data_IF_404183333941
#
_entry.id   IF_404183333941
#
_cell.length_a   1.000
_cell.length_b   1.000
_cell.length_c   1.000
_cell.angle_alpha   90.00
_cell.angle_beta   90.00
_cell.angle_gamma   90.00
#
_symmetry.space_group_name_H-M   'P 1'
#
loop_
_entity.id
_entity.type
_entity.pdbx_description
1 polymer ?
#
# COMPACT_ATOMS: atom_id res chain seq x y z
N UNK A 1 30.29 -1.72 2.77
CA UNK A 1 28.41 -2.48 2.82
C UNK A 1 27.84 -2.15 2.20
N UNK A 2 26.99 -3.07 1.45
CA UNK A 2 25.71 -2.82 0.74
C UNK A 2 25.10 -1.77 1.02
N UNK A 3 25.36 -0.55 -0.01
CA UNK A 3 24.22 0.24 0.09
C UNK A 3 22.76 0.08 -1.10
N UNK A 4 22.07 -0.32 -0.31
CA UNK A 4 20.52 -0.55 -1.03
C UNK A 4 19.45 0.43 -1.57
N UNK A 5 19.04 0.70 -2.37
CA UNK A 5 18.69 1.97 -2.91
C UNK A 5 17.36 2.03 -2.45
N UNK A 6 16.70 2.93 -1.64
CA UNK A 6 14.98 2.85 -1.33
C UNK A 6 14.28 3.33 -2.57
N UNK A 7 13.12 3.24 -2.90
CA UNK A 7 12.04 3.39 -4.52
C UNK A 7 10.97 4.08 -2.53
N UNK A 8 10.86 5.43 -3.33
CA UNK A 8 9.60 5.38 -2.33
C UNK A 8 8.09 5.00 -2.36
N UNK A 9 7.87 4.21 -3.71
CA UNK A 9 7.15 3.56 -4.02
C UNK A 9 6.69 2.64 -3.47
N UNK A 10 7.72 1.81 -3.36
CA UNK A 10 7.90 0.17 -3.80
C UNK A 10 7.77 0.31 -1.68
N UNK A 11 8.23 1.10 -0.97
CA UNK A 11 8.59 1.75 0.22
C UNK A 11 6.54 1.69 0.54
N UNK A 12 6.39 2.48 0.02
CA UNK A 12 5.00 3.16 0.14
C UNK A 12 3.80 1.72 0.27
N UNK A 13 4.13 0.84 -0.23
CA UNK A 13 3.14 -0.50 -1.01
C UNK A 13 3.13 -1.29 0.34
N UNK A 14 4.24 -1.00 1.37
CA UNK A 14 4.24 -1.81 2.88
C UNK A 14 3.66 -1.00 3.79
N UNK A 15 2.13 -1.54 4.34
CA UNK A 15 1.64 -0.91 5.87
C UNK A 15 2.66 -0.58 6.88
N UNK A 16 2.76 1.00 7.42
CA UNK A 16 3.99 0.82 8.52
C UNK A 16 3.65 0.19 9.53
N UNK A 17 4.72 -0.45 10.30
CA UNK A 17 4.69 -1.12 11.59
C UNK A 17 3.69 -0.11 12.70
N UNK A 18 3.78 -0.28 13.64
CA UNK A 18 3.21 0.57 15.14
C UNK A 18 4.73 0.16 15.80
N UNK A 19 5.09 1.32 16.41
CA UNK A 19 5.81 1.10 17.08
C UNK A 19 6.94 0.13 18.23
N UNK A 20 5.66 -0.57 18.80
CA UNK A 20 5.92 -1.80 19.50
C UNK A 20 6.57 -3.01 18.66
N UNK A 21 5.71 -3.02 17.54
CA UNK A 21 6.18 -4.17 16.02
C UNK A 21 7.50 -3.68 16.39
N UNK A 22 8.19 -2.58 15.43
CA UNK A 22 9.29 -1.91 15.35
C UNK A 22 10.45 -2.36 16.14
N UNK A 23 10.02 -2.05 17.56
CA UNK A 23 11.15 -2.52 18.74
C UNK A 23 11.06 -3.78 18.34
N UNK A 24 9.86 -4.78 18.77
CA UNK A 24 9.86 -5.81 19.05
C UNK A 24 10.51 -6.76 18.16
N UNK A 25 10.46 -6.35 15.90
CA UNK A 25 11.62 -6.68 14.88
C UNK A 25 13.22 -6.25 15.61
N UNK A 26 13.50 -5.15 15.91
CA UNK A 26 14.39 -4.87 16.08
C UNK A 26 15.21 -5.81 17.48
N UNK A 27 14.73 -5.88 18.24
CA UNK A 27 14.83 -7.07 19.47
C UNK A 27 15.59 -8.08 18.61
N UNK A 28 14.70 -8.52 18.44
CA UNK A 28 14.34 -9.79 17.21
C UNK A 28 15.73 -10.15 16.79
N UNK A 29 16.04 -9.11 15.72
CA UNK A 29 17.17 -8.85 14.98
C UNK A 29 18.49 -9.03 15.74
N UNK A 30 18.57 -7.88 17.03
CA UNK A 30 19.71 -8.21 18.26
C UNK A 30 19.97 -8.93 18.59
N UNK A 31 18.87 -10.09 18.86
CA UNK A 31 19.16 -11.39 19.40
C UNK A 31 19.77 -12.07 18.60
N UNK A 32 19.45 -12.24 17.77
CA UNK A 32 20.46 -13.56 16.51
C UNK A 32 21.26 -13.20 16.35
N UNK A 33 21.61 -11.43 16.08
CA UNK A 33 22.92 -11.17 16.16
C UNK A 33 23.56 -11.33 14.10
N UNK A 34 22.27 -11.60 13.25
CA UNK A 34 22.62 -11.60 11.94
C UNK A 34 20.79 -11.93 11.22
N UNK A 35 20.54 -11.02 10.03
CA UNK A 35 19.49 -11.63 9.74
C UNK A 35 18.97 -12.82 8.61
N UNK A 36 18.37 -13.71 9.39
CA UNK A 36 18.04 -15.11 9.21
C UNK A 36 17.34 -15.04 7.50
N UNK A 37 16.66 -13.95 7.18
CA UNK A 37 15.92 -14.45 6.35
C UNK A 37 16.44 -12.53 5.10
N UNK A 38 16.85 -13.36 3.69
CA UNK A 38 17.59 -12.46 2.78
C UNK A 38 16.19 -10.74 2.76
N UNK A 39 17.24 -10.13 2.79
CA UNK A 39 16.15 -8.66 1.65
C UNK A 39 16.22 -8.93 0.37
N UNK A 40 14.78 -8.68 0.05
CA UNK A 40 14.79 -8.88 -1.38
C UNK A 40 14.64 -7.95 -2.06
N UNK A 41 15.49 -7.96 -3.72
CA UNK A 41 16.64 -6.66 -4.14
C UNK A 41 15.80 -6.97 -5.65
N UNK A 42 15.69 -5.71 -6.45
CA UNK A 42 15.61 -5.37 -8.02
C UNK A 42 16.46 -4.48 -8.79
N UNK A 43 17.45 -4.97 -9.68
CA UNK A 43 18.44 -3.67 -9.58
C UNK A 43 19.36 -2.91 -8.22
N UNK A 44 19.41 -3.67 -7.62
CA UNK A 44 20.06 -3.08 -6.29
C UNK A 44 19.03 -2.18 -5.27
N UNK A 45 17.71 -2.00 -5.46
CA UNK A 45 16.54 -1.25 -5.41
C UNK A 45 15.83 -2.52 -4.07
N UNK A 46 15.81 -1.69 -3.38
CA UNK A 46 14.81 -2.56 -2.06
C UNK A 46 13.30 -2.69 -2.12
N UNK A 47 12.93 -4.10 -2.53
CA UNK A 47 11.31 -4.40 -2.91
C UNK A 47 11.00 -4.61 -1.23
N UNK A 48 11.81 -5.51 -0.88
CA UNK A 48 11.01 -6.10 0.85
C UNK A 48 11.96 -6.43 1.75
N UNK A 49 11.45 -6.30 2.69
CA UNK A 49 12.60 -5.94 4.09
C UNK A 49 12.65 -4.60 3.93
N UNK A 50 11.81 -3.36 4.34
CA UNK A 50 12.24 -1.92 4.26
C UNK A 50 12.62 -1.85 5.77
N UNK A 51 11.63 -2.20 6.75
CA UNK A 51 11.89 -1.79 8.27
C UNK A 51 12.88 -2.88 8.79
N UNK A 52 13.46 -3.94 8.25
CA UNK A 52 14.42 -4.44 8.55
C UNK A 52 16.05 -4.19 8.46
N UNK A 53 15.85 -3.36 6.93
CA UNK A 53 16.75 -2.75 6.44
C UNK A 53 16.81 -1.29 7.08
N UNK A 54 15.99 -0.89 7.70
CA UNK A 54 16.19 0.47 8.53
C UNK A 54 16.82 0.28 9.87
N UNK A 55 16.59 -1.00 10.19
CA UNK A 55 17.43 -1.38 11.66
C UNK A 55 18.84 -1.95 11.30
N UNK A 56 18.97 -1.91 10.67
CA UNK A 56 20.58 -2.99 9.76
C UNK A 56 21.44 -1.49 9.44
N UNK A 57 20.52 -0.75 9.33
CA UNK A 57 21.38 1.23 8.99
C UNK A 57 21.51 1.96 10.31
N UNK A 58 20.85 1.09 11.60
CA UNK A 58 21.41 1.47 13.23
C UNK A 58 22.40 0.40 13.47
N UNK A 59 22.66 -0.46 12.62
CA UNK A 59 23.53 -1.90 13.64
C UNK A 59 24.26 -2.14 12.08
N UNK A 60 25.32 -1.45 12.18
CA UNK A 60 26.14 -1.86 10.99
C UNK A 60 26.79 -3.13 11.06
N UNK A 61 27.24 -3.82 12.24
CA UNK A 61 27.31 -4.97 12.43
C UNK A 61 26.92 -6.29 12.30
N UNK A 62 25.54 -5.81 12.13
CA UNK A 62 25.13 -7.03 11.92
C UNK A 62 25.09 -7.39 10.29
N UNK A 63 25.28 -8.70 10.24
CA UNK A 63 25.30 -9.14 8.64
C UNK A 63 23.99 -9.61 8.20
N UNK A 64 23.78 -8.90 6.90
CA UNK A 64 23.08 -9.94 6.12
C UNK A 64 23.15 -9.63 4.47
N UNK A 65 22.06 -10.63 4.05
CA UNK A 65 22.46 -11.30 2.48
C UNK A 65 20.89 -10.35 2.00
N UNK A 66 21.26 -10.68 0.78
CA UNK A 66 20.03 -10.14 -0.56
C UNK A 66 20.38 -10.90 -1.39
N UNK A 67 18.74 -11.07 -1.75
CA UNK A 67 18.59 -12.24 -2.93
C UNK A 67 17.51 -11.49 -3.63
N UNK A 68 18.02 -11.34 -4.99
CA UNK A 68 17.62 -10.88 -6.00
C UNK A 68 16.33 -11.16 -6.60
N UNK A 69 15.14 -10.45 -7.07
CA UNK A 69 14.66 -11.40 -8.02
C UNK A 69 14.18 -11.05 -9.32
N UNK A 70 14.04 -12.11 -10.39
CA UNK A 70 13.98 -11.14 -12.00
C UNK A 70 12.63 -10.36 -12.06
N UNK A 71 12.27 -9.39 -11.48
CA UNK A 71 11.72 -8.53 -12.13
C UNK A 71 11.51 -8.15 -13.74
N UNK A 72 10.64 -8.16 -14.87
CA UNK A 72 10.61 -7.52 -15.87
C UNK A 72 10.43 -5.77 -15.81
N UNK A 73 9.43 -4.99 -14.69
CA UNK A 73 8.67 -3.96 -14.83
C UNK A 73 9.10 -3.66 -13.54
N UNK A 74 8.77 -2.30 -13.35
CA UNK A 74 8.36 -1.59 -11.89
C UNK A 74 6.79 -1.99 -11.15
N UNK A 75 6.15 -2.40 -12.32
CA UNK A 75 4.70 -2.54 -11.91
C UNK A 75 4.74 -4.18 -11.54
N UNK A 76 5.69 -4.89 -12.32
CA UNK A 76 5.84 -6.25 -11.68
C UNK A 76 6.13 -6.21 -10.16
N UNK A 77 7.10 -5.69 -9.70
CA UNK A 77 7.43 -5.28 -8.82
C UNK A 77 6.64 -4.73 -7.54
N UNK A 78 6.03 -3.81 -8.07
CA UNK A 78 4.77 -3.23 -7.13
C UNK A 78 3.26 -4.82 -6.29
N UNK A 79 3.28 -4.61 -7.86
CA UNK A 79 2.17 -6.27 -7.75
C UNK A 79 2.80 -7.17 -7.14
N UNK A 80 3.87 -8.18 -6.77
CA UNK A 80 4.87 -8.54 -6.37
C UNK A 80 4.55 -7.92 -4.94
N UNK A 81 5.06 -7.06 -4.46
CA UNK A 81 5.01 -6.49 -3.14
C UNK A 81 3.71 -6.39 -2.13
N UNK A 82 2.50 -6.08 -2.87
CA UNK A 82 1.23 -6.00 -2.25
C UNK A 82 0.78 -7.66 -2.46
N UNK A 83 1.02 -8.33 -3.04
CA UNK A 83 0.92 -9.83 -3.18
C UNK A 83 1.54 -10.54 -2.06
N UNK A 84 2.72 -10.37 -1.61
CA UNK A 84 3.46 -10.44 -0.58
C UNK A 84 3.36 -10.64 0.26
N UNK A 85 2.62 -8.72 0.83
CA UNK A 85 2.30 -8.47 1.92
C UNK A 85 1.11 -9.58 2.31
N UNK A 86 -0.13 -9.26 1.30
CA UNK A 86 -1.28 -10.16 1.26
C UNK A 86 -1.95 -11.36 2.07
N UNK A 87 -0.03 -12.23 1.69
CA UNK A 87 0.09 -13.57 1.93
C UNK A 87 0.92 -13.51 3.43
N UNK A 88 0.87 -12.82 4.24
CA UNK A 88 0.78 -13.07 5.68
C UNK A 88 -0.33 -13.15 6.30
N UNK A 89 0.19 -14.22 7.34
CA UNK A 89 -0.76 -15.13 7.99
C UNK A 89 -1.61 -14.41 9.26
N UNK A 90 -1.09 -13.33 9.31
CA UNK A 90 -1.71 -12.58 10.68
C UNK A 90 -2.57 -11.04 10.58
N UNK A 91 -2.41 -10.71 8.83
CA UNK A 91 -3.20 -9.34 8.87
C UNK A 91 -4.37 -9.13 9.77
N UNK A 92 -4.68 -8.00 10.20
CA UNK A 92 -5.92 -7.28 10.66
C UNK A 92 -7.29 -7.39 9.54
N UNK A 93 -8.21 -7.68 9.42
CA UNK A 93 -9.02 -7.17 8.33
C UNK A 93 -8.75 -5.64 8.01
N UNK A 94 -8.55 -4.88 8.52
CA UNK A 94 -8.03 -2.94 7.73
C UNK A 94 -6.75 -2.95 7.21
N UNK A 95 -5.81 -4.02 7.36
CA UNK A 95 -4.71 -4.41 7.10
C UNK A 95 -4.93 -5.41 5.31
N UNK A 96 -5.39 -6.01 5.62
CA UNK A 96 -6.01 -6.81 4.51
C UNK A 96 -6.68 -6.14 3.44
N UNK A 97 -7.73 -5.75 4.04
CA UNK A 97 -8.53 -4.39 3.15
C UNK A 97 -7.81 -3.48 2.49
N UNK A 98 -6.94 -2.51 3.37
CA UNK A 98 -6.07 -2.00 2.01
C UNK A 98 -5.18 -2.44 1.54
N UNK A 99 -4.47 -3.29 1.81
CA UNK A 99 -3.31 -4.02 0.90
C UNK A 99 -4.14 -4.47 -0.71
N UNK A 100 -5.22 -4.96 -0.14
CA UNK A 100 -6.22 -5.25 -1.44
C UNK A 100 -6.57 -3.99 -2.62
N UNK A 101 -7.22 -3.40 -1.35
CA UNK A 101 -6.82 -1.73 -1.97
C UNK A 101 -5.89 -1.16 -2.90
N UNK A 102 -4.79 -1.31 -2.42
CA UNK A 102 -3.35 -1.22 -2.97
C UNK A 102 -2.73 -1.78 -4.52
N UNK A 103 -3.18 -3.10 -4.15
CA UNK A 103 -3.50 -4.22 -5.14
C UNK A 103 -4.35 -3.82 -6.54
N UNK A 104 -5.48 -3.34 -6.13
CA UNK A 104 -5.88 -3.62 -6.91
C UNK A 104 -5.64 -2.13 -7.90
N UNK A 105 -5.58 -0.93 -7.14
CA UNK A 105 -4.65 0.35 -7.20
C UNK A 105 -3.46 0.35 -8.07
N UNK A 106 -2.78 -0.29 -8.27
CA UNK A 106 -1.71 -1.13 -8.90
C UNK A 106 -1.49 -1.28 -10.43
N UNK A 107 -2.54 -3.01 -10.45
CA UNK A 107 -2.81 -3.72 -11.35
C UNK A 107 -3.94 -2.94 -11.94
N UNK A 108 -4.91 -2.40 -11.65
CA UNK A 108 -5.98 -1.50 -12.70
C UNK A 108 -5.22 -0.18 -13.22
N UNK A 109 -4.17 0.18 -13.07
CA UNK A 109 -3.59 1.18 -13.82
C UNK A 109 -3.88 1.47 -15.51
N UNK A 110 -3.78 1.88 -15.93
CA UNK A 110 -3.54 1.70 -17.69
C UNK A 110 -2.20 2.11 -18.14
N UNK A 111 -1.66 0.90 -18.88
CA UNK A 111 -0.18 1.07 -19.63
C UNK A 111 -0.28 2.58 -20.04
N UNK A 112 0.74 3.39 -20.08
CA UNK A 112 0.51 4.68 -20.81
C UNK A 112 0.19 5.76 -20.08
N UNK A 113 -1.39 5.77 -18.62
CA UNK A 113 -1.51 6.79 -18.06
C UNK A 113 -0.82 7.36 -17.24
N UNK A 114 -0.40 8.85 -17.24
CA UNK A 114 0.28 9.10 -16.22
C UNK A 114 -0.50 8.82 -15.01
N UNK A 115 -0.12 8.51 -14.25
CA UNK A 115 -0.84 7.86 -12.48
C UNK A 115 -0.43 9.32 -12.23
N UNK A 116 -0.92 9.76 -11.81
CA UNK A 116 -0.68 11.32 -10.79
C UNK A 116 -0.68 10.67 -9.77
N UNK A 117 0.56 10.06 -9.37
CA UNK A 117 1.30 9.59 -8.48
C UNK A 117 0.46 11.02 -7.08
N UNK A 118 0.35 10.67 -6.26
CA UNK A 118 -0.07 11.71 -4.87
C UNK A 118 0.79 12.17 -4.13
N UNK A 119 2.37 11.26 -4.34
CA UNK A 119 3.54 12.13 -4.11
C UNK A 119 4.23 12.93 -4.60
N UNK A 120 3.61 13.78 -5.86
CA UNK A 120 4.31 14.91 -6.37
C UNK A 120 3.14 16.18 -5.98
N UNK A 121 3.70 17.49 -5.46
CA UNK A 121 2.81 18.61 -5.18
C UNK A 121 3.25 19.20 -6.10
N UNK A 122 1.95 19.65 -6.98
CA UNK A 122 0.88 20.44 -7.97
C UNK A 122 1.86 20.47 -8.91
N UNK A 123 0.41 20.42 -10.04
CA UNK A 123 0.65 21.39 -11.07
C UNK A 123 -0.73 21.19 -11.29
N UNK A 124 -2.12 22.03 -11.42
CA UNK A 124 -3.17 22.25 -11.59
C UNK A 124 -3.67 22.28 -13.33
N UNK A 125 -3.95 21.24 -13.70
CA UNK A 125 -4.81 21.42 -15.04
C UNK A 125 -6.25 21.09 -14.83
N UNK A 126 -7.87 22.06 -15.28
CA UNK A 126 -8.82 21.29 -14.71
C UNK A 126 -9.38 20.51 -16.30
N UNK A 127 -8.94 19.16 -15.98
CA UNK A 127 -9.87 18.02 -15.94
C UNK A 127 -10.99 18.04 -16.25
N UNK A 128 -12.27 18.29 -16.77
CA UNK A 128 -13.58 18.12 -16.05
C UNK A 128 -13.54 16.30 -15.90
N UNK A 129 -14.17 16.28 -14.28
CA UNK A 129 -14.27 15.05 -14.03
C UNK A 129 -15.96 14.80 -14.72
N UNK A 130 -16.05 13.96 -15.50
CA UNK A 130 -16.98 13.48 -15.85
C UNK A 130 -18.17 12.68 -14.22
N UNK A 131 -19.35 13.34 -14.19
CA UNK A 131 -20.06 12.62 -13.13
C UNK A 131 -20.33 11.75 -13.37
N UNK A 132 -19.83 10.46 -13.70
CA UNK A 132 -20.67 9.51 -14.18
C UNK A 132 -20.89 8.48 -12.55
N UNK A 133 -22.60 8.84 -13.03
CA UNK A 133 -23.93 8.61 -12.13
C UNK A 133 -24.04 6.87 -12.56
N UNK A 134 -24.34 6.16 -11.84
CA UNK A 134 -24.88 5.22 -11.91
C UNK A 134 -25.17 4.19 -12.98
N UNK A 135 -25.07 2.89 -13.59
CA UNK A 135 -25.79 1.81 -13.75
C UNK A 135 -25.18 1.55 -15.74
N UNK A 136 -25.28 0.68 -16.09
CA UNK A 136 -25.10 -0.10 -17.46
C UNK A 136 -23.93 0.68 -18.48
N UNK A 137 -22.66 0.17 -18.03
CA UNK A 137 -21.97 -0.33 -19.38
C UNK A 137 -21.06 -1.47 -18.99
N UNK A 138 -21.81 -2.71 -19.72
CA UNK A 138 -20.51 -3.65 -19.49
C UNK A 138 -19.22 -3.75 -20.22
N UNK A 139 -18.50 -4.16 -18.97
CA UNK A 139 -17.03 -4.00 -19.33
C UNK A 139 -17.13 -4.95 -20.40
N UNK A 140 -16.29 -4.45 -21.47
CA UNK A 140 -15.45 -4.98 -23.10
C UNK A 140 -14.52 -6.66 -22.55
N UNK A 141 -14.95 -7.59 -22.98
CA UNK A 141 -14.46 -8.86 -22.67
C UNK A 141 -13.19 -9.11 -22.74
N UNK A 142 -11.98 -8.61 -22.76
CA UNK A 142 -10.93 -8.34 -22.60
C UNK A 142 -10.37 -8.52 -21.32
N UNK A 143 -11.16 -7.94 -21.04
CA UNK A 143 -10.36 -7.76 -19.06
C UNK A 143 -11.19 -9.37 -18.46
N UNK A 144 -10.91 -10.05 -18.72
CA UNK A 144 -10.97 -11.11 -17.38
C UNK A 144 -10.49 -9.93 -16.04
N UNK A 145 -12.11 -9.45 -15.52
CA UNK A 145 -11.65 -8.54 -14.67
C UNK A 145 -10.69 -8.59 -13.55
N UNK A 146 -9.67 -7.59 -13.54
CA UNK A 146 -8.52 -8.01 -12.61
C UNK A 146 -8.98 -7.76 -11.29
N UNK A 147 -10.45 -7.22 -10.85
CA UNK A 147 -11.30 -7.52 -9.72
C UNK A 147 -11.39 -8.89 -9.65
N UNK A 148 -12.12 -9.42 -10.19
CA UNK A 148 -12.18 -10.58 -10.24
C UNK A 148 -11.36 -11.75 -9.88
N UNK A 149 -10.13 -11.35 -10.49
CA UNK A 149 -8.99 -11.87 -10.47
C UNK A 149 -8.19 -11.80 -9.09
N UNK A 150 -8.16 -10.47 -8.84
CA UNK A 150 -8.17 -10.21 -7.19
C UNK A 150 -9.00 -11.19 -5.75
N UNK A 151 -10.04 -10.89 -6.46
CA UNK A 151 -11.54 -11.59 -5.47
C UNK A 151 -11.06 -12.72 -5.18
N UNK A 152 -10.89 -13.57 -6.57
CA UNK A 152 -10.97 -15.27 -6.56
C UNK A 152 -9.31 -15.79 -5.36
N UNK A 153 -8.00 -14.66 -5.73
CA UNK A 153 -6.99 -15.22 -5.02
C UNK A 153 -6.96 -15.11 -3.86
N UNK A 154 -7.99 -14.00 -3.24
CA UNK A 154 -8.43 -13.36 -1.68
C UNK A 154 -9.16 -14.14 -1.06
N UNK A 155 -10.22 -14.64 -1.70
CA UNK A 155 -11.38 -15.02 -1.11
C UNK A 155 -12.05 -14.14 -1.06
N UNK A 156 -12.42 -13.39 -1.65
CA UNK A 156 -13.66 -12.08 -1.41
C UNK A 156 -14.53 -11.70 -2.55
N UNK A 157 -15.13 -10.87 -2.58
CA UNK A 157 -16.20 -10.76 -3.34
C UNK A 157 -15.48 -9.26 -4.54
N UNK A 158 -15.95 -8.83 -5.97
CA UNK A 158 -14.99 -8.25 -6.56
C UNK A 158 -15.70 -6.87 -5.99
N UNK A 159 -17.07 -6.63 -5.43
CA UNK A 159 -17.76 -5.46 -4.54
C UNK A 159 -16.58 -5.07 -3.18
N UNK A 160 -16.08 -5.90 -2.82
CA UNK A 160 -15.18 -5.74 -1.67
C UNK A 160 -13.87 -5.37 -1.99
N UNK A 161 -13.22 -6.01 -3.58
CA UNK A 161 -12.03 -5.24 -4.45
C UNK A 161 -12.40 -3.80 -4.29
N UNK A 162 -13.43 -3.40 -5.30
CA UNK A 162 -13.81 -2.36 -5.48
C UNK A 162 -13.83 -1.28 -4.43
N UNK A 163 -14.62 -1.71 -3.25
CA UNK A 163 -14.74 -0.93 -1.68
C UNK A 163 -13.26 -0.79 -0.83
N UNK A 164 -12.56 -2.08 -1.70
CA UNK A 164 -11.34 -1.65 -1.14
C UNK A 164 -10.32 -0.70 -1.23
N UNK A 165 -10.32 -0.55 -2.56
CA UNK A 165 -9.68 1.25 -3.22
C UNK A 165 -10.08 2.27 -2.34
N UNK A 166 -11.31 2.33 -2.68
CA UNK A 166 -12.07 3.56 -1.55
C UNK A 166 -11.52 3.56 -0.41
N UNK A 167 -11.45 2.67 0.23
CA UNK A 167 -11.26 2.90 2.21
C UNK A 167 -9.72 2.81 1.89
N UNK A 168 -8.83 2.57 0.77
CA UNK A 168 -7.38 2.49 1.24
C UNK A 168 -6.85 4.20 0.64
N UNK A 169 -7.92 4.84 -0.26
CA UNK A 169 -7.26 5.90 -0.68
C UNK A 169 -7.85 6.64 0.28
N UNK A 170 -9.31 6.75 1.39
CA UNK A 170 -9.48 7.56 2.42
C UNK A 170 -8.58 7.30 3.18
N UNK A 171 -8.27 6.19 3.72
CA UNK A 171 -6.52 6.02 4.81
C UNK A 171 -6.04 6.88 4.44
N UNK A 172 -5.57 7.15 2.86
CA UNK A 172 -3.98 7.49 2.50
C UNK A 172 -4.30 9.07 2.59
N UNK A 173 -5.78 9.83 2.28
CA UNK A 173 -5.39 10.97 2.67
C UNK A 173 -6.28 11.38 4.14
N UNK A 174 -6.29 10.57 4.86
CA UNK A 174 -6.60 10.77 6.84
C UNK A 174 -5.13 10.62 6.66
N UNK A 175 -3.81 9.68 6.55
CA UNK A 175 -2.84 9.90 6.60
C UNK A 175 -1.86 11.52 6.19
N UNK A 176 -1.92 11.85 5.57
CA UNK A 176 -1.79 13.27 5.01
C UNK A 176 -2.40 14.25 5.63
N UNK A 177 -3.75 14.17 6.02
CA UNK A 177 -4.19 15.18 7.15
C UNK A 177 -4.13 15.17 8.42
N UNK A 178 -3.81 13.49 8.76
CA UNK A 178 -3.27 13.49 10.56
C UNK A 178 -2.51 12.55 10.70
N UNK A 179 -1.11 13.06 10.46
CA UNK A 179 -0.26 11.87 10.35
C UNK A 179 -0.06 10.72 11.82
N UNK A 180 0.14 9.78 11.12
CA UNK A 180 0.12 8.84 12.39
C UNK A 180 -1.48 7.93 12.41
N UNK A 181 -2.24 8.16 11.57
CA UNK A 181 -3.75 7.46 11.51
C UNK A 181 -3.70 6.61 10.85
N UNK A 182 -2.88 6.80 9.87
CA UNK A 182 -2.97 5.01 8.68
C UNK A 182 -2.29 4.23 9.92
N UNK A 183 -1.79 4.13 10.76
CA UNK A 183 -0.67 3.11 11.50
C UNK A 183 -2.20 2.86 12.68
N UNK A 184 -2.62 3.50 13.17
CA UNK A 184 -3.80 3.44 14.05
C UNK A 184 -4.97 2.73 13.52
N UNK A 185 -5.29 3.33 12.38
CA UNK A 185 -6.48 2.99 11.70
C UNK A 185 -6.32 1.07 11.44
N UNK A 186 -5.15 1.07 10.58
CA UNK A 186 -4.57 -0.42 10.13
C UNK A 186 -4.20 -1.41 11.55
N UNK A 187 -3.99 -0.35 12.48
CA UNK A 187 -3.86 -1.97 13.68
C UNK A 187 -5.11 -1.93 14.57
N UNK A 188 -6.32 -1.20 13.95
CA UNK A 188 -7.48 -1.27 14.83
C UNK A 188 -7.66 -0.34 16.00
N UNK A 189 -6.29 0.45 16.48
CA UNK A 189 -6.06 0.94 17.28
C UNK A 189 -7.60 2.23 17.05
N UNK A 190 -7.74 2.76 16.06
CA UNK A 190 -8.74 3.82 15.88
C UNK A 190 -9.84 3.27 14.70
N UNK A 191 -11.08 2.68 15.08
CA UNK A 191 -12.41 2.54 14.34
C UNK A 191 -12.44 3.56 13.62
N UNK A 192 -12.13 3.07 12.30
CA UNK A 192 -13.37 4.28 11.65
C UNK A 192 -14.16 3.28 10.77
N UNK A 193 -15.50 4.40 10.19
CA UNK A 193 -16.84 3.26 9.50
C UNK A 193 -16.10 3.67 7.72
N UNK A 194 -16.58 2.61 7.20
CA UNK A 194 -15.98 2.46 5.70
C UNK A 194 -16.72 3.77 5.19
N UNK A 195 -17.87 3.85 5.36
CA UNK A 195 -18.61 5.26 4.45
C UNK A 195 -18.00 6.73 4.63
N UNK A 196 -17.27 7.08 6.29
CA UNK A 196 -16.23 8.31 6.26
C UNK A 196 -15.05 7.69 5.36
N UNK A 197 -14.66 6.90 5.23
CA UNK A 197 -13.27 6.60 4.28
C UNK A 197 -13.76 6.93 2.65
N UNK A 198 -14.52 6.69 2.70
CA UNK A 198 -15.40 6.49 0.90
C UNK A 198 -15.88 7.86 1.03
N UNK A 199 -16.37 8.46 1.64
CA UNK A 199 -16.66 10.46 1.92
C UNK A 199 -15.23 10.99 1.52
N UNK A 200 -14.11 10.56 2.32
CA UNK A 200 -13.15 11.17 2.35
C UNK A 200 -12.70 11.04 0.79
N UNK A 201 -12.37 9.73 0.56
CA UNK A 201 -11.83 9.33 -0.94
C UNK A 201 -12.10 10.13 -2.10
N UNK A 202 -14.19 10.34 -1.82
CA UNK A 202 -14.52 11.23 -3.21
C UNK A 202 -14.70 12.11 -2.94
N UNK A 203 -14.21 13.40 -1.65
CA UNK A 203 -14.35 14.59 -1.11
C UNK A 203 -13.35 15.56 -1.94
N UNK A 204 -13.47 16.55 -2.22
CA UNK A 204 -12.66 18.05 -2.33
C UNK A 204 -11.97 18.30 -0.78
N UNK A 205 -10.88 18.85 -1.14
CA UNK A 205 -9.63 19.58 -0.07
C UNK A 205 -10.34 20.19 0.72
N UNK A 206 -11.69 21.53 0.29
CA UNK A 206 -12.45 22.17 1.45
C UNK A 206 -12.97 20.95 2.48
N UNK A 207 -13.82 19.94 1.72
CA UNK A 207 -14.86 19.28 2.24
C UNK A 207 -13.50 18.31 2.88
N UNK A 208 -12.87 17.80 2.47
CA UNK A 208 -11.90 16.93 3.14
C UNK A 208 -11.58 16.90 4.72
N UNK A 209 -11.59 18.60 5.08
CA UNK A 209 -10.97 18.95 6.24
C UNK A 209 -12.07 18.42 7.38
N UNK A 210 -13.82 19.25 6.77
CA UNK A 210 -14.52 18.44 7.38
C UNK A 210 -15.09 17.57 8.00
N UNK A 211 -14.70 16.45 6.78
CA UNK A 211 -15.12 15.28 7.12
C UNK A 211 -14.25 14.30 8.14
N UNK A 212 -12.92 15.30 8.02
CA UNK A 212 -11.56 14.50 9.04
C UNK A 212 -12.49 14.84 10.83
N UNK A 213 -12.92 16.35 10.84
CA UNK A 213 -13.38 16.50 12.02
C UNK A 213 -14.64 16.09 12.93
N UNK A 214 -15.74 14.64 11.45
CA UNK A 214 -16.49 14.26 11.75
C UNK A 214 -16.05 12.92 12.38
N UNK A 215 -14.72 12.76 11.41
CA UNK A 215 -14.26 11.13 12.40
C UNK A 215 -13.76 11.30 13.86
#
# INVERSE_FOLDING_TARGET
>A
MINLKIDPEFQSQIPPLTDDEFKQLEENILKEGKLLSPLIVWNNTLVDGHNRYTILQKHPEICFSTMPLPFESREEVLAWICKNQLGRRNLTPEQKKFLIGKQYSVEHRKPGGNGNNQYTAAAKEPVQEELCQIDTIPPTSAEVSIRKQIAERNNVSESYVARSEKFMRGVEIMEQMVPGMQEKILSGQFKVRDADMHRLARADFPNRKQIVHEI
#
